data_IF_006349030353
#
_entry.id   IF_006349030353
#
_cell.length_a   1.000
_cell.length_b   1.000
_cell.length_c   1.000
_cell.angle_alpha   90.00
_cell.angle_beta   90.00
_cell.angle_gamma   90.00
#
_symmetry.space_group_name_H-M   'P 1'
#
loop_
_entity.id
_entity.type
_entity.pdbx_description
1 polymer ?
#
# COMPACT_ATOMS: atom_id res chain seq x y z
N UNK A 1 69.78 -23.96 -5.85
CA UNK A 1 69.06 -23.32 -4.75
C UNK A 1 67.93 -21.81 -5.00
N UNK A 2 69.04 -21.44 -6.03
CA UNK A 2 68.05 -20.24 -6.56
C UNK A 2 66.94 -20.01 -7.45
N UNK A 3 67.23 -21.15 -8.27
CA UNK A 3 66.25 -21.50 -9.32
C UNK A 3 64.42 -21.63 -8.77
N UNK A 4 64.80 -22.47 -7.49
CA UNK A 4 63.81 -23.00 -7.18
C UNK A 4 62.85 -21.55 -6.34
N UNK A 5 63.76 -20.87 -5.68
CA UNK A 5 63.22 -19.85 -4.81
C UNK A 5 62.72 -18.67 -5.72
N UNK A 6 63.47 -18.85 -6.84
CA UNK A 6 62.65 -17.60 -7.89
C UNK A 6 61.36 -18.45 -8.68
N UNK A 7 61.33 -19.62 -8.75
CA UNK A 7 60.02 -20.43 -9.05
C UNK A 7 58.68 -20.29 -7.89
N UNK A 8 59.31 -20.18 -6.72
CA UNK A 8 58.06 -20.08 -5.62
C UNK A 8 57.69 -18.63 -5.26
N UNK A 9 58.48 -17.59 -5.57
CA UNK A 9 58.51 -16.34 -5.29
C UNK A 9 57.45 -16.09 -6.87
N UNK A 10 57.59 -16.61 -7.87
CA UNK A 10 56.65 -16.52 -9.40
C UNK A 10 55.21 -16.73 -8.68
N UNK A 11 55.38 -17.94 -8.03
CA UNK A 11 53.78 -18.48 -7.99
C UNK A 11 53.65 -17.71 -6.85
N UNK A 12 53.88 -17.37 -5.87
CA UNK A 12 53.58 -16.61 -4.63
C UNK A 12 52.68 -15.28 -5.90
N UNK A 13 53.64 -14.78 -6.59
CA UNK A 13 53.04 -13.40 -6.87
C UNK A 13 52.39 -13.69 -7.64
N UNK A 14 52.28 -14.96 -8.43
CA UNK A 14 50.96 -15.46 -9.62
C UNK A 14 49.60 -14.74 -8.41
N UNK A 15 49.94 -15.82 -7.23
CA UNK A 15 48.23 -16.07 -6.44
C UNK A 15 47.64 -14.50 -5.71
N UNK A 16 49.01 -13.75 -5.24
CA UNK A 16 48.72 -12.54 -4.83
C UNK A 16 47.90 -11.37 -6.17
N UNK A 17 48.58 -11.91 -7.16
CA UNK A 17 47.79 -10.91 -8.36
C UNK A 17 46.18 -11.64 -8.69
N UNK A 18 46.07 -12.82 -8.37
CA UNK A 18 44.72 -13.47 -8.36
C UNK A 18 43.79 -13.15 -7.29
N UNK A 19 44.50 -12.90 -6.09
CA UNK A 19 43.68 -12.66 -4.54
C UNK A 19 43.42 -11.34 -4.95
N UNK A 20 44.46 -10.25 -5.74
CA UNK A 20 44.56 -8.19 -5.94
C UNK A 20 42.75 -8.46 -6.90
N UNK A 21 42.62 -9.27 -8.18
CA UNK A 21 41.78 -9.61 -8.70
C UNK A 21 40.42 -9.70 -8.00
N UNK A 22 40.27 -10.70 -7.37
CA UNK A 22 39.48 -11.19 -6.51
C UNK A 22 38.61 -9.91 -5.67
N UNK A 23 39.87 -9.26 -4.90
CA UNK A 23 39.50 -8.13 -4.32
C UNK A 23 39.06 -7.07 -4.47
N UNK A 24 39.32 -6.63 -5.98
CA UNK A 24 39.46 -5.68 -6.64
C UNK A 24 37.75 -5.48 -7.19
N UNK A 25 37.20 -6.97 -7.74
CA UNK A 25 35.60 -7.13 -8.41
C UNK A 25 34.77 -7.05 -7.08
N UNK A 26 35.46 -7.94 -6.06
CA UNK A 26 34.26 -8.09 -4.52
C UNK A 26 34.61 -5.63 -3.92
N UNK A 27 35.29 -5.22 -4.15
CA UNK A 27 35.35 -3.39 -4.06
C UNK A 27 34.59 -3.08 -4.83
N UNK A 28 34.39 -3.11 -6.29
CA UNK A 28 33.64 -3.22 -7.20
C UNK A 28 31.44 -3.51 -6.96
N UNK A 29 31.89 -4.09 -6.20
CA UNK A 29 30.69 -5.19 -6.33
C UNK A 29 29.64 -4.43 -4.81
N UNK A 30 30.74 -3.99 -3.91
CA UNK A 30 30.40 -3.10 -2.62
C UNK A 30 30.05 -2.02 -2.65
N UNK A 31 30.69 -1.10 -3.68
CA UNK A 31 30.65 -0.04 -4.06
C UNK A 31 29.44 0.17 -4.73
N UNK A 32 28.84 -0.29 -5.65
CA UNK A 32 27.65 -0.43 -6.59
C UNK A 32 26.60 -1.11 -5.26
N UNK A 33 26.63 -1.80 -4.60
CA UNK A 33 25.74 -2.27 -3.82
C UNK A 33 25.45 -1.07 -2.58
N UNK A 34 26.78 -0.30 -2.09
CA UNK A 34 26.58 0.84 -1.90
C UNK A 34 25.72 2.35 -2.36
N UNK A 35 26.77 2.50 -3.46
CA UNK A 35 25.53 3.32 -4.07
C UNK A 35 23.87 3.43 -4.71
N UNK A 36 23.72 2.12 -4.20
CA UNK A 36 21.94 2.09 -4.42
C UNK A 36 21.73 1.90 -2.94
N UNK A 37 21.98 1.39 -1.80
CA UNK A 37 21.68 1.99 -0.96
C UNK A 37 21.62 3.49 -0.60
N UNK A 38 22.82 3.94 -0.59
CA UNK A 38 22.67 5.81 -0.22
C UNK A 38 22.07 6.58 -1.41
N UNK A 39 21.42 6.27 -2.65
CA UNK A 39 20.87 6.58 -3.71
C UNK A 39 18.94 6.66 -2.75
N UNK A 40 18.58 5.63 -1.71
CA UNK A 40 17.44 5.78 -1.24
C UNK A 40 17.52 6.92 -0.31
N UNK A 41 18.53 6.97 0.65
CA UNK A 41 18.51 7.73 1.62
C UNK A 41 19.24 9.06 1.89
N UNK A 42 19.22 10.05 0.84
CA UNK A 42 18.97 11.31 0.12
C UNK A 42 20.28 11.73 0.51
N UNK A 43 21.29 11.31 0.94
CA UNK A 43 22.88 11.46 1.39
C UNK A 43 23.53 12.11 0.39
N UNK A 44 23.83 13.52 0.42
CA UNK A 44 23.79 14.25 -0.65
C UNK A 44 25.62 14.54 -0.95
N UNK A 45 26.28 13.92 -0.52
CA UNK A 45 27.53 14.06 -0.65
C UNK A 45 28.18 12.66 -1.80
N UNK A 46 26.72 12.91 -3.12
CA UNK A 46 27.73 11.67 -3.69
C UNK A 46 26.53 12.24 -5.21
N UNK A 47 26.17 13.44 -5.51
CA UNK A 47 25.68 14.04 -6.40
C UNK A 47 25.71 13.49 -8.04
N UNK A 48 26.94 12.95 -7.76
CA UNK A 48 27.91 12.34 -9.11
C UNK A 48 27.87 10.94 -9.51
N UNK A 49 26.49 10.09 -8.60
CA UNK A 49 26.75 8.66 -9.20
C UNK A 49 25.66 8.92 -10.33
N UNK A 50 25.86 7.50 -10.45
CA UNK A 50 24.94 6.91 -12.30
C UNK A 50 23.77 6.91 -11.76
N UNK A 51 23.48 6.47 -10.42
CA UNK A 51 21.96 6.37 -10.04
C UNK A 51 20.95 7.52 -9.49
N UNK A 52 21.55 8.49 -8.33
CA UNK A 52 21.25 9.47 -8.44
C UNK A 52 20.94 10.38 -9.46
N UNK A 53 21.80 10.49 -10.63
CA UNK A 53 21.70 11.19 -12.06
C UNK A 53 20.08 10.42 -12.51
N UNK A 54 20.12 9.33 -12.74
CA UNK A 54 18.96 8.64 -13.53
C UNK A 54 17.69 8.89 -12.57
N UNK A 55 17.52 9.21 -11.04
CA UNK A 55 16.34 9.42 -10.57
C UNK A 55 16.09 10.87 -11.11
N UNK A 56 17.35 11.43 -10.92
CA UNK A 56 17.07 13.01 -11.09
C UNK A 56 16.78 12.89 -12.22
N UNK A 57 17.32 12.50 -13.82
CA UNK A 57 16.38 12.37 -14.98
C UNK A 57 15.16 11.58 -15.31
N UNK A 58 14.77 11.03 -14.21
CA UNK A 58 13.53 10.28 -14.44
C UNK A 58 12.35 11.76 -13.39
N UNK A 59 12.88 11.80 -12.66
CA UNK A 59 11.96 13.00 -12.13
C UNK A 59 11.73 14.26 -12.76
N UNK A 60 12.52 14.66 -13.42
CA UNK A 60 12.60 15.56 -14.32
C UNK A 60 11.72 15.54 -15.82
N UNK A 61 11.81 14.10 -15.85
CA UNK A 61 9.98 13.99 -17.07
C UNK A 61 9.40 13.76 -17.04
N UNK A 62 9.17 14.25 -15.51
CA UNK A 62 7.40 14.20 -15.37
C UNK A 62 6.68 15.61 -16.12
N UNK A 63 5.54 14.93 -17.04
CA UNK A 63 4.80 16.03 -18.19
C UNK A 63 5.94 16.66 -19.12
N UNK A 64 7.02 16.01 -19.92
CA UNK A 64 7.45 16.08 -20.58
C UNK A 64 7.30 15.11 -22.01
N UNK A 65 7.69 16.10 -22.78
CA UNK A 65 7.47 15.55 -24.39
C UNK A 65 8.60 14.70 -24.76
N UNK A 66 9.90 15.08 -24.09
CA UNK A 66 11.14 14.20 -24.58
C UNK A 66 10.89 12.64 -23.79
N UNK A 67 11.12 11.74 -24.91
CA UNK A 67 10.92 10.37 -24.62
C UNK A 67 9.68 9.63 -24.36
N UNK A 68 8.47 10.36 -24.10
CA UNK A 68 7.42 10.18 -24.07
C UNK A 68 6.93 9.31 -25.16
N UNK A 69 5.99 7.87 -24.69
CA UNK A 69 6.11 7.28 -25.69
C UNK A 69 4.37 6.39 -24.91
N UNK A 70 3.53 7.59 -24.06
CA UNK A 70 1.95 7.26 -23.83
C UNK A 70 1.62 8.88 -23.37
N UNK A 71 0.20 9.02 -23.80
CA UNK A 71 -0.54 9.79 -23.38
C UNK A 71 -1.08 10.09 -22.43
N UNK A 72 -1.59 10.44 -20.84
CA UNK A 72 -2.65 10.31 -19.79
C UNK A 72 -3.76 11.51 -20.32
N UNK A 73 -4.92 11.01 -20.44
CA UNK A 73 -5.89 11.75 -20.29
C UNK A 73 -6.61 12.08 -19.02
N UNK A 74 -6.81 13.13 -18.78
CA UNK A 74 -7.49 13.66 -17.28
C UNK A 74 -8.06 14.55 -17.58
N UNK A 75 -9.38 14.58 -16.47
CA UNK A 75 -10.38 15.53 -15.92
C UNK A 75 -10.74 16.42 -17.02
N UNK A 76 -11.18 16.75 -17.90
CA UNK A 76 -11.69 18.29 -18.29
C UNK A 76 -10.87 18.37 -19.44
N UNK A 77 -10.34 17.26 -20.18
CA UNK A 77 -9.57 17.21 -21.50
C UNK A 77 -8.49 17.69 -21.14
N UNK A 78 -7.41 17.32 -19.91
CA UNK A 78 -6.28 17.42 -19.91
C UNK A 78 -5.30 16.74 -20.33
N UNK A 79 -4.25 16.84 -20.77
CA UNK A 79 -3.00 15.61 -20.64
C UNK A 79 -1.99 15.79 -20.23
N UNK A 80 -1.38 14.55 -19.88
CA UNK A 80 0.40 14.59 -19.40
C UNK A 80 0.83 13.76 -20.80
N UNK A 81 2.35 13.72 -20.74
CA UNK A 81 3.37 13.32 -21.16
C UNK A 81 3.69 12.04 -20.28
N UNK A 82 3.73 10.83 -20.67
CA UNK A 82 3.98 9.94 -20.27
C UNK A 82 5.12 8.78 -20.39
N UNK A 83 5.54 8.24 -19.20
CA UNK A 83 6.86 7.06 -20.01
C UNK A 83 6.52 6.05 -19.73
N UNK A 84 6.39 4.69 -20.42
CA UNK A 84 5.78 3.70 -20.12
C UNK A 84 6.97 2.78 -19.14
N UNK A 85 8.27 3.36 -19.34
CA UNK A 85 9.50 2.50 -18.59
C UNK A 85 9.03 3.26 -16.97
N UNK A 86 9.23 4.32 -17.13
CA UNK A 86 8.91 5.07 -15.55
C UNK A 86 7.73 4.26 -15.05
N UNK A 87 6.29 4.22 -15.43
CA UNK A 87 5.12 3.29 -15.31
C UNK A 87 5.35 1.95 -14.27
N UNK A 88 6.29 1.21 -15.76
CA UNK A 88 7.00 0.08 -15.27
C UNK A 88 7.32 -0.33 -14.04
N UNK A 89 8.56 0.61 -13.54
CA UNK A 89 9.45 0.29 -12.57
C UNK A 89 8.35 0.85 -10.90
N UNK A 90 7.30 0.97 -11.37
CA UNK A 90 6.24 1.28 -10.04
C UNK A 90 5.41 -0.07 -9.96
N UNK A 91 5.01 -0.47 -10.68
CA UNK A 91 4.90 -1.61 -10.76
C UNK A 91 4.15 -2.86 -12.41
N UNK A 92 4.82 -3.83 -11.58
CA UNK A 92 4.23 -4.82 -12.83
C UNK A 92 2.89 -5.02 -13.42
N UNK A 93 2.30 -4.48 -12.50
CA UNK A 93 0.87 -4.28 -12.83
C UNK A 93 0.27 -3.74 -14.45
N UNK A 94 1.28 -3.01 -14.38
CA UNK A 94 1.52 -1.89 -16.16
C UNK A 94 2.29 -2.83 -17.27
N UNK A 95 2.85 -3.58 -16.86
CA UNK A 95 3.89 -4.73 -17.71
C UNK A 95 2.47 -5.56 -18.31
N UNK A 96 1.53 -6.21 -17.50
CA UNK A 96 0.65 -7.04 -17.92
C UNK A 96 -0.38 -6.75 -18.59
N UNK A 97 -0.61 -5.13 -18.81
CA UNK A 97 -1.17 -4.78 -19.39
C UNK A 97 -1.42 -4.20 -20.90
N UNK A 98 -2.04 -4.22 -21.66
CA UNK A 98 -2.28 -3.59 -23.20
C UNK A 98 -1.32 -2.26 -23.30
N UNK A 99 -0.85 -1.53 -21.93
CA UNK A 99 0.04 -0.84 -22.25
C UNK A 99 1.32 -0.72 -22.82
N UNK A 100 1.55 -2.03 -23.58
CA UNK A 100 3.07 -2.10 -24.51
C UNK A 100 2.36 -1.55 -25.59
N UNK A 101 1.07 -1.82 -26.14
CA UNK A 101 0.67 -2.00 -27.48
C UNK A 101 -0.16 -0.45 -27.50
N UNK A 102 -0.76 0.46 -26.66
CA UNK A 102 -1.44 1.61 -25.95
C UNK A 102 -0.48 2.73 -26.34
N UNK A 103 -1.33 3.91 -27.01
CA UNK A 103 -0.60 5.47 -26.57
C UNK A 103 -1.48 6.13 -26.14
N UNK A 104 -2.51 5.78 -25.28
CA UNK A 104 -3.20 6.79 -24.66
C UNK A 104 -3.52 5.89 -23.46
N UNK A 105 -3.34 6.56 -22.16
CA UNK A 105 -4.38 6.17 -20.95
C UNK A 105 -5.08 6.85 -20.29
N UNK A 106 -6.02 6.14 -19.99
CA UNK A 106 -7.29 7.09 -19.57
C UNK A 106 -7.62 6.99 -18.17
N UNK A 107 -7.62 8.62 -17.15
CA UNK A 107 -7.65 8.67 -16.06
C UNK A 107 -8.89 9.74 -15.77
N UNK A 108 -9.69 9.86 -17.15
CA UNK A 108 -10.34 11.29 -16.93
C UNK A 108 -11.58 10.93 -16.07
N UNK A 109 -11.96 9.75 -15.62
CA UNK A 109 -12.78 9.49 -14.22
C UNK A 109 -12.05 9.89 -12.69
N UNK A 110 -10.93 10.24 -12.86
CA UNK A 110 -10.14 10.67 -11.61
C UNK A 110 -9.85 12.09 -11.78
N UNK A 111 -10.26 12.81 -10.24
CA UNK A 111 -10.31 14.32 -10.27
C UNK A 111 -8.65 14.60 -10.43
N UNK A 112 -8.86 15.58 -11.17
CA UNK A 112 -7.32 16.21 -11.83
C UNK A 112 -6.10 16.32 -10.99
N UNK A 113 -6.69 16.67 -9.45
CA UNK A 113 -5.63 17.02 -8.62
C UNK A 113 -4.79 15.52 -7.69
N UNK A 114 -6.49 14.57 -7.86
CA UNK A 114 -5.29 13.52 -7.14
C UNK A 114 -4.90 12.87 -8.61
N UNK A 115 -5.37 12.65 -9.80
CA UNK A 115 -4.34 12.13 -11.27
C UNK A 115 -2.61 12.92 -11.30
N UNK A 116 -2.85 13.96 -11.01
CA UNK A 116 -1.52 15.23 -11.15
C UNK A 116 -0.87 14.35 -9.91
N UNK A 117 -1.44 14.26 -8.59
CA UNK A 117 -0.43 14.38 -7.69
C UNK A 117 0.25 12.29 -7.48
N UNK A 118 -0.73 11.36 -8.50
CA UNK A 118 -0.04 9.99 -8.55
C UNK A 118 0.28 9.86 -9.55
N UNK A 119 0.69 10.57 -10.47
CA UNK A 119 1.13 11.05 -11.54
C UNK A 119 2.65 11.69 -11.58
N UNK A 120 2.76 12.60 -10.77
CA UNK A 120 3.80 13.33 -10.08
C UNK A 120 4.57 12.39 -9.09
N UNK A 121 4.00 11.77 -8.01
CA UNK A 121 4.57 10.20 -7.04
C UNK A 121 4.89 9.47 -7.92
N UNK A 122 4.37 8.59 -8.99
CA UNK A 122 5.39 7.96 -10.15
C UNK A 122 6.92 8.45 -10.34
N UNK A 123 6.90 9.61 -10.36
CA UNK A 123 8.32 10.13 -11.18
C UNK A 123 8.97 10.94 -9.94
N UNK A 124 8.95 11.00 -9.02
CA UNK A 124 9.33 12.10 -7.69
C UNK A 124 9.32 11.05 -6.68
N UNK A 125 8.74 9.84 -6.40
CA UNK A 125 8.54 9.04 -5.04
C UNK A 125 7.89 10.63 -3.77
N UNK A 126 7.54 11.30 -4.51
CA UNK A 126 7.00 12.67 -3.17
C UNK A 126 5.62 12.51 -3.64
N UNK A 127 5.12 13.14 -2.55
CA UNK A 127 3.56 13.28 -1.74
C UNK A 127 3.35 14.80 -1.13
N UNK A 128 2.76 15.18 -1.81
CA UNK A 128 2.18 16.32 -0.93
C UNK A 128 1.28 15.98 0.04
N UNK A 129 1.68 15.34 1.33
CA UNK A 129 0.47 15.00 2.58
C UNK A 129 -0.34 15.98 2.93
N UNK A 130 0.13 17.24 2.89
CA UNK A 130 -0.82 18.94 3.34
C UNK A 130 -2.44 18.28 2.79
N UNK A 131 -2.97 16.94 2.75
CA UNK A 131 -3.74 17.40 1.99
C UNK A 131 -5.17 16.63 2.72
N UNK A 132 -6.77 17.35 2.55
CA UNK A 132 -7.76 16.70 2.81
C UNK A 132 -8.15 15.21 2.85
N UNK A 133 -8.51 14.68 4.43
CA UNK A 133 -8.93 13.37 4.39
C UNK A 133 -9.47 12.79 2.71
N UNK A 134 -10.66 13.81 2.03
CA UNK A 134 -11.20 13.04 1.40
C UNK A 134 -10.19 13.14 -0.21
N UNK A 135 -9.70 13.58 -0.21
CA UNK A 135 -8.10 13.95 -1.50
C UNK A 135 -7.49 12.55 -1.26
N UNK A 136 -6.97 12.49 0.51
CA UNK A 136 -6.49 10.97 0.17
C UNK A 136 -6.93 9.67 0.25
N UNK A 137 -7.89 9.49 0.45
CA UNK A 137 -8.90 8.58 0.30
C UNK A 137 -9.61 8.36 -1.14
N UNK A 138 -9.34 9.11 -2.00
CA UNK A 138 -9.29 9.44 -3.36
C UNK A 138 -7.96 8.91 -4.53
N UNK A 139 -6.86 9.57 -3.72
CA UNK A 139 -5.30 8.86 -3.58
C UNK A 139 -5.48 7.49 -3.59
N UNK A 140 -6.16 6.92 -2.09
CA UNK A 140 -5.69 5.88 -1.72
C UNK A 140 -6.70 4.31 -3.18
N UNK A 141 -7.75 5.12 -3.39
CA UNK A 141 -8.48 4.53 -4.82
C UNK A 141 -7.90 4.16 -5.89
N UNK A 142 -7.06 5.74 -6.39
CA UNK A 142 -6.46 5.53 -7.76
C UNK A 142 -5.01 4.73 -7.48
N UNK A 143 -4.74 4.73 -6.16
CA UNK A 143 -3.15 3.98 -5.87
C UNK A 143 -3.63 2.29 -5.78
N UNK A 144 -4.87 1.88 -5.06
CA UNK A 144 -5.40 0.59 -5.61
C UNK A 144 -5.88 0.08 -6.72
N UNK A 145 -6.34 1.34 -7.38
CA UNK A 145 -6.73 0.69 -8.81
C UNK A 145 -5.49 -0.08 -9.55
N UNK A 146 -4.40 1.15 -9.66
CA UNK A 146 -3.16 0.67 -10.44
C UNK A 146 -2.27 0.03 -9.80
N UNK A 147 -2.38 -0.70 -8.67
CA UNK A 147 -1.81 -1.48 -7.58
C UNK A 147 -0.33 -0.87 -7.61
N UNK A 148 -0.40 0.05 -7.17
CA UNK A 148 0.73 0.67 -6.85
C UNK A 148 1.11 1.03 -5.40
N UNK A 149 1.41 -0.17 -4.41
CA UNK A 149 1.46 -0.64 -3.09
C UNK A 149 2.09 0.16 -1.86
N UNK A 150 3.37 0.52 -2.84
CA UNK A 150 3.92 1.81 -1.92
C UNK A 150 3.37 2.86 -1.47
N UNK A 151 2.65 3.79 -2.40
CA UNK A 151 1.57 4.91 -3.05
C UNK A 151 0.55 4.75 -1.91
N UNK A 152 -0.02 3.28 -2.05
CA UNK A 152 -1.29 2.54 -1.11
C UNK A 152 -0.85 2.80 0.34
N UNK A 153 0.27 2.11 0.83
CA UNK A 153 0.67 1.88 2.25
C UNK A 153 0.88 3.61 2.68
N UNK A 154 1.23 4.52 1.90
CA UNK A 154 1.73 6.17 2.43
C UNK A 154 0.62 7.13 2.16
N UNK A 155 -0.64 6.54 2.01
CA UNK A 155 -1.70 7.04 1.83
C UNK A 155 -3.05 6.32 3.23
N UNK A 156 -2.64 5.18 3.51
CA UNK A 156 -3.12 4.65 4.42
C UNK A 156 -2.21 5.48 5.58
N UNK A 157 -1.01 5.58 6.08
CA UNK A 157 -0.43 6.21 7.15
C UNK A 157 -0.93 7.72 7.11
N UNK A 158 -1.36 8.29 6.09
CA UNK A 158 -1.92 9.42 6.12
C UNK A 158 -2.98 10.03 6.60
N UNK A 159 -4.01 8.80 6.02
CA UNK A 159 -5.29 8.89 6.68
C UNK A 159 -5.82 8.64 8.04
N UNK A 160 -4.85 7.63 8.58
CA UNK A 160 -4.84 7.01 10.66
C UNK A 160 -4.41 8.46 10.74
N UNK A 161 -4.02 9.57 10.78
CA UNK A 161 -3.87 11.22 11.19
C UNK A 161 -5.25 11.64 11.73
N UNK A 162 -6.16 11.12 10.56
CA UNK A 162 -7.39 11.59 10.05
C UNK A 162 -8.60 11.36 10.92
N UNK A 163 -8.60 9.66 11.62
CA UNK A 163 -9.50 8.56 12.23
C UNK A 163 -9.45 9.59 13.44
N UNK A 164 -11.10 9.14 13.87
CA UNK A 164 -11.57 9.40 14.72
C UNK A 164 -12.67 8.81 15.10
N UNK A 165 -13.52 8.96 16.23
CA UNK A 165 -14.50 8.27 16.59
C UNK A 165 -15.56 8.49 15.62
N UNK A 166 -16.05 9.63 15.09
CA UNK A 166 -16.85 9.86 14.34
C UNK A 166 -16.86 8.88 12.92
N UNK A 167 -15.83 8.71 12.48
CA UNK A 167 -15.48 8.55 11.04
C UNK A 167 -14.99 7.19 10.69
N UNK A 168 -14.28 6.66 11.90
CA UNK A 168 -13.42 5.48 11.77
C UNK A 168 -14.50 4.15 11.45
N UNK A 169 -15.62 4.01 11.67
CA UNK A 169 -16.21 3.04 10.86
C UNK A 169 -16.44 3.20 9.29
N UNK A 170 -16.66 4.09 8.77
CA UNK A 170 -16.42 4.57 7.18
C UNK A 170 -15.19 4.42 7.11
N UNK A 171 -14.25 4.75 7.53
CA UNK A 171 -12.52 4.31 7.38
C UNK A 171 -12.54 2.83 7.36
N UNK A 172 -13.08 1.99 8.07
CA UNK A 172 -12.87 0.97 8.41
C UNK A 172 -13.29 0.12 7.02
N UNK A 173 -14.77 0.34 6.91
CA UNK A 173 -15.33 -0.07 5.59
C UNK A 173 -14.42 0.24 4.40
N UNK A 174 -14.19 1.96 4.11
CA UNK A 174 -13.49 1.81 2.91
C UNK A 174 -12.38 1.49 3.14
N UNK A 175 -11.44 1.14 4.13
CA UNK A 175 -10.51 0.02 3.78
C UNK A 175 -10.37 -1.80 4.10
N UNK A 176 -11.50 -1.77 3.94
CA UNK A 176 -11.76 -3.28 3.86
C UNK A 176 -11.87 -3.52 2.11
N UNK A 177 -12.83 -2.28 1.54
CA UNK A 177 -13.09 -2.46 0.25
C UNK A 177 -11.75 -2.42 -0.78
N UNK A 178 -10.97 -1.61 0.20
CA UNK A 178 -9.98 -1.23 -1.14
C UNK A 178 -8.58 -2.21 -0.62
N UNK A 179 -8.29 -3.13 0.36
CA UNK A 179 -7.39 -4.01 1.00
C UNK A 179 -6.22 -3.13 1.54
N UNK A 180 -6.86 -1.92 2.04
CA UNK A 180 -6.25 -1.02 2.90
C UNK A 180 -5.51 -1.74 4.63
N UNK A 181 -4.90 -2.34 4.44
CA UNK A 181 -5.03 -3.37 5.61
C UNK A 181 -3.93 -2.56 6.83
N UNK A 182 -2.91 -1.82 6.92
CA UNK A 182 -2.79 -0.57 7.74
C UNK A 182 -3.63 0.04 8.30
N UNK A 183 -4.58 0.86 7.49
CA UNK A 183 -6.08 1.46 7.87
C UNK A 183 -6.90 0.78 8.48
N UNK A 184 -7.73 -0.44 8.08
CA UNK A 184 -8.12 -1.00 8.47
C UNK A 184 -7.70 -1.53 10.19
N UNK A 185 -6.93 -2.04 9.53
CA UNK A 185 -6.13 -2.88 11.51
C UNK A 185 -6.40 -1.48 12.99
N UNK A 186 -6.03 0.05 12.16
CA UNK A 186 -5.83 0.88 13.01
C UNK A 186 -7.33 1.45 13.64
N UNK A 187 -8.05 1.37 12.49
CA UNK A 187 -9.67 1.34 12.67
C UNK A 187 -10.31 0.33 13.22
N UNK A 188 -9.88 -0.84 13.38
CA UNK A 188 -10.65 -1.81 13.70
C UNK A 188 -9.96 -2.06 15.53
N UNK A 189 -8.99 -1.42 15.79
CA UNK A 189 -8.09 -0.71 17.22
C UNK A 189 -9.14 -0.30 17.99
N UNK A 190 -9.16 1.05 17.16
CA UNK A 190 -10.15 1.85 17.63
C UNK A 190 -11.38 1.67 18.01
N UNK A 191 -11.75 1.38 17.34
CA UNK A 191 -13.65 0.20 17.27
C UNK A 191 -13.29 -0.32 18.31
N UNK A 192 -12.48 -1.09 18.76
CA UNK A 192 -12.41 -1.92 19.79
C UNK A 192 -12.29 -1.72 21.01
N UNK A 193 -11.81 -0.53 20.94
CA UNK A 193 -11.27 0.26 22.63
C UNK A 193 -12.33 0.90 22.96
N UNK A 194 -13.23 1.72 21.91
CA UNK A 194 -14.21 2.38 22.50
C UNK A 194 -15.53 1.60 22.10
N UNK A 195 -15.52 -0.08 21.92
CA UNK A 195 -16.98 -0.65 21.49
C UNK A 195 -18.11 -0.11 22.36
N UNK A 196 -17.93 -0.27 23.63
CA UNK A 196 -19.23 0.23 24.32
C UNK A 196 -19.81 2.03 23.75
N UNK A 197 -19.14 2.48 23.13
CA UNK A 197 -19.76 3.96 23.00
C UNK A 197 -20.15 3.86 21.56
N UNK A 198 -20.25 2.75 20.32
CA UNK A 198 -20.94 2.81 19.52
C UNK A 198 -21.96 1.78 19.63
N UNK A 199 -23.38 2.45 18.78
CA UNK A 199 -24.76 2.22 18.72
C UNK A 199 -24.91 1.26 17.94
N UNK A 200 -26.18 0.88 17.34
CA UNK A 200 -26.44 0.08 16.19
C UNK A 200 -26.56 1.24 14.72
N UNK A 201 -26.93 2.81 15.59
CA UNK A 201 -26.59 3.35 13.89
C UNK A 201 -25.50 3.51 13.56
N UNK A 202 -24.57 3.71 14.37
CA UNK A 202 -22.98 3.87 13.81
C UNK A 202 -22.75 2.49 12.68
N UNK A 203 -23.20 1.00 12.76
CA UNK A 203 -23.19 0.22 11.92
C UNK A 203 -24.53 -0.04 10.38
N UNK A 204 -24.79 1.29 10.41
CA UNK A 204 -26.35 0.87 9.32
C UNK A 204 -25.82 0.97 8.08
N UNK A 205 -24.87 1.52 7.90
CA UNK A 205 -23.99 1.43 6.16
C UNK A 205 -23.25 0.32 6.33
N UNK A 206 -22.64 -0.42 7.33
CA UNK A 206 -21.71 -1.23 6.92
C UNK A 206 -22.61 -2.61 6.76
N UNK A 207 -21.53 -2.96 5.28
CA UNK A 207 -22.19 -4.63 4.52
C UNK A 207 -22.41 -5.76 5.57
N UNK A 208 -22.94 -6.70 5.68
CA UNK A 208 -23.68 -7.71 6.43
C UNK A 208 -22.24 -8.46 6.81
N UNK A 209 -21.52 -8.75 5.64
CA UNK A 209 -20.60 -9.94 6.13
C UNK A 209 -19.40 -9.25 6.36
N UNK A 210 -18.62 -8.05 6.43
CA UNK A 210 -18.16 -6.98 7.26
C UNK A 210 -18.37 -7.27 8.59
N UNK A 211 -20.01 -6.69 8.98
CA UNK A 211 -20.39 -6.31 10.38
C UNK A 211 -20.74 -7.40 10.82
N UNK A 212 -20.72 -8.69 9.84
CA UNK A 212 -20.66 -10.21 10.47
C UNK A 212 -19.34 -10.34 11.02
N UNK A 213 -18.25 -10.44 10.26
CA UNK A 213 -16.80 -10.71 10.71
C UNK A 213 -16.44 -10.21 11.67
N UNK A 214 -16.77 -8.51 11.91
CA UNK A 214 -16.52 -7.50 13.10
C UNK A 214 -17.63 -8.33 14.70
N UNK A 215 -18.78 -8.45 14.35
CA UNK A 215 -19.53 -9.20 15.42
C UNK A 215 -18.71 -10.47 16.14
N UNK A 216 -18.33 -11.39 15.46
CA UNK A 216 -17.60 -12.20 15.79
C UNK A 216 -16.13 -12.51 16.33
N UNK A 217 -15.71 -11.20 15.93
CA UNK A 217 -14.09 -10.88 15.95
C UNK A 217 -14.03 -10.45 17.88
N UNK A 218 -15.32 -9.71 18.31
CA UNK A 218 -15.77 -8.65 19.15
C UNK A 218 -16.38 -8.88 20.04
N UNK A 219 -17.16 -9.94 20.21
CA UNK A 219 -18.08 -10.22 20.69
C UNK A 219 -18.29 -11.80 21.17
N UNK A 220 -18.57 -12.61 22.24
CA UNK A 220 -18.85 -13.68 22.58
C UNK A 220 -20.06 -14.54 22.22
N UNK A 221 -20.83 -13.35 22.23
CA UNK A 221 -22.37 -13.48 21.73
C UNK A 221 -22.78 -13.04 19.78
N UNK A 222 -22.05 -13.30 18.89
CA UNK A 222 -22.53 -12.03 18.01
C UNK A 222 -24.04 -12.25 17.63
N UNK A 223 -24.51 -13.33 17.67
CA UNK A 223 -26.30 -13.56 17.38
C UNK A 223 -26.82 -12.74 18.17
N UNK A 224 -26.75 -12.50 19.59
CA UNK A 224 -27.40 -11.64 20.40
C UNK A 224 -27.15 -10.23 20.09
N UNK A 225 -25.55 -9.40 19.57
CA UNK A 225 -25.28 -8.21 19.37
C UNK A 225 -26.33 -8.43 18.10
N UNK A 226 -26.11 -8.77 16.68
CA UNK A 226 -26.61 -9.24 15.96
C UNK A 226 -28.58 -8.49 15.86
N UNK A 227 -28.90 -9.17 16.53
CA UNK A 227 -30.61 -9.10 16.70
C UNK A 227 -30.60 -7.74 17.89
N UNK A 228 -29.76 -7.22 18.73
CA UNK A 228 -30.03 -5.73 19.22
C UNK A 228 -29.57 -4.97 18.63
N UNK A 229 -28.70 -5.15 17.50
CA UNK A 229 -28.35 -4.24 16.42
C UNK A 229 -29.57 -4.04 15.39
N UNK A 230 -30.58 -4.78 15.34
CA UNK A 230 -31.92 -4.58 14.39
C UNK A 230 -31.33 -5.11 12.82
N UNK A 231 -29.89 -6.14 12.94
CA UNK A 231 -29.49 -6.16 11.77
C UNK A 231 -30.09 -7.49 11.68
N UNK A 232 -31.19 -7.87 10.76
CA UNK A 232 -31.67 -8.97 10.41
C UNK A 232 -30.47 -10.24 9.30
N UNK A 233 -30.27 -9.05 8.45
CA UNK A 233 -28.55 -9.59 7.24
C UNK A 233 -28.17 -10.48 8.14
N UNK A 234 -27.47 -9.66 8.78
CA UNK A 234 -26.04 -10.21 9.88
C UNK A 234 -26.91 -11.57 10.46
N UNK A 235 -28.22 -11.44 11.30
CA UNK A 235 -28.74 -12.64 11.74
C UNK A 235 -29.01 -13.83 11.06
N UNK A 236 -29.54 -13.56 9.40
CA UNK A 236 -29.46 -14.51 8.27
C UNK A 236 -28.16 -15.40 8.39
N UNK A 237 -27.13 -14.27 7.80
CA UNK A 237 -25.30 -15.08 8.05
C UNK A 237 -25.26 -16.04 8.77
N UNK A 238 -25.30 -15.52 10.18
CA UNK A 238 -25.26 -16.47 11.41
C UNK A 238 -26.06 -17.70 11.15
N UNK A 239 -27.09 -17.78 10.74
CA UNK A 239 -28.33 -19.16 10.65
C UNK A 239 -27.58 -19.79 9.49
N UNK A 240 -27.03 -19.42 8.45
CA UNK A 240 -26.48 -20.17 7.41
C UNK A 240 -25.31 -20.95 7.75
N UNK A 241 -24.29 -19.89 8.53
CA UNK A 241 -23.39 -20.81 8.60
C UNK A 241 -23.34 -21.72 10.24
N UNK A 242 -24.77 -21.89 10.99
CA UNK A 242 -25.22 -22.62 12.07
C UNK A 242 -26.20 -23.33 11.74
N UNK A 243 -26.38 -23.38 10.42
CA UNK A 243 -27.19 -24.50 10.44
C UNK A 243 -27.38 -25.72 10.66
N UNK A 244 -26.53 -26.59 10.77
CA UNK A 244 -26.53 -27.73 11.68
C UNK A 244 -26.64 -27.39 13.02
N UNK A 245 -26.41 -26.61 13.66
CA UNK A 245 -26.65 -26.54 15.01
C UNK A 245 -27.31 -25.46 15.60
N UNK A 246 -28.22 -24.86 14.44
CA UNK A 246 -29.21 -24.16 15.24
C UNK A 246 -29.91 -24.39 16.79
N UNK A 247 -30.64 -25.36 17.10
CA UNK A 247 -30.98 -25.53 18.00
C UNK A 247 -30.30 -25.26 19.49
N UNK A 248 -28.68 -25.82 19.18
CA UNK A 248 -27.60 -25.33 20.24
C UNK A 248 -27.50 -23.40 20.06
N UNK A 249 -27.03 -23.36 19.07
CA UNK A 249 -27.06 -21.83 19.03
C UNK A 249 -27.76 -20.78 19.42
N UNK A 250 -28.63 -20.92 18.69
CA UNK A 250 -30.21 -20.03 19.07
C UNK A 250 -30.31 -19.42 20.30
N UNK A 251 -30.09 -20.65 21.51
CA UNK A 251 -30.45 -21.24 22.71
C UNK A 251 -29.33 -20.56 23.57
N UNK A 252 -28.22 -20.20 23.29
CA UNK A 252 -27.61 -19.51 24.09
C UNK A 252 -27.91 -18.70 24.92
N UNK A 253 -27.27 -18.41 25.93
CA UNK A 253 -27.42 -17.43 26.88
C UNK A 253 -26.58 -16.40 27.44
N UNK A 254 -26.97 -15.39 26.70
CA UNK A 254 -26.54 -14.40 27.55
C UNK A 254 -26.19 -13.70 29.25
N UNK A 255 -25.38 -14.18 29.63
CA UNK A 255 -25.83 -14.04 31.70
C UNK A 255 -25.35 -13.03 32.27
N UNK A 256 -25.18 -11.46 31.04
CA UNK A 256 -24.70 -10.28 31.21
C UNK A 256 -26.38 -9.35 31.36
N UNK A 257 -27.59 -10.38 30.98
CA UNK A 257 -28.74 -9.35 30.85
C UNK A 257 -29.34 -9.49 31.85
N UNK A 258 -29.21 -10.29 33.62
CA UNK A 258 -30.22 -10.32 34.43
C UNK A 258 -29.95 -8.96 35.47
N UNK A 259 -29.64 -8.23 34.72
CA UNK A 259 -29.18 -6.77 35.56
C UNK A 259 -30.15 -5.94 35.48
N UNK A 260 -30.44 -5.45 33.83
CA UNK A 260 -31.40 -4.60 33.19
C UNK A 260 -32.47 -4.62 33.07
N UNK A 261 -33.31 -5.78 34.01
CA UNK A 261 -35.15 -6.05 33.65
C UNK A 261 -35.17 -6.06 35.34
N UNK A 262 -34.59 -5.38 36.33
CA UNK A 262 -35.47 -5.59 37.49
C UNK A 262 -34.84 -4.15 38.13
#
# INVERSE_FOLDING_TARGET
MADNEISKLQNHLSLLREEYVKLQNRFSDLERRYQVATAGSGDSDNEGSFVTRLLKIIADLYDKEQYSDLRVQLEGGHQVHAHKFVLLARSDEWASSDLAHVSELDMSDIKLEVARALLRWVYTDEINIKAEDTFLLELLRAATRFRLEALRKRCENGLISFVNMKNCIQFYQTAEEMGAEVLKKHCSELISNHWNEFTSEDFQTMPAPLLYGMFKAKTEFPLHTAIRAHREDVVFLYLIEFDSQLQSKVNEVDNKQVADYT
#
